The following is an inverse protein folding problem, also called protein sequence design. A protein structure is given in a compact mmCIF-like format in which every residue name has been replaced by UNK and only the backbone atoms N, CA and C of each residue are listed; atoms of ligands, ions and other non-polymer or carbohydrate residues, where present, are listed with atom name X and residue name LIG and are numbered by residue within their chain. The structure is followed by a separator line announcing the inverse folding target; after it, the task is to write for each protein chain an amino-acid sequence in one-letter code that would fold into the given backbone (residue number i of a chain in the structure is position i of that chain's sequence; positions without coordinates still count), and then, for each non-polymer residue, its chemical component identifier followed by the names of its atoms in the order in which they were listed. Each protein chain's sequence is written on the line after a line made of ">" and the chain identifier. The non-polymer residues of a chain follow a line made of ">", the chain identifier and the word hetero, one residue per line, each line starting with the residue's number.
data_IF_745797159990
#
_entry.id   IF_745797159990
#
_cell.length_a   1.000
_cell.length_b   1.000
_cell.length_c   1.000
_cell.angle_alpha   90.00
_cell.angle_beta   90.00
_cell.angle_gamma   90.00
#
_symmetry.space_group_name_H-M   'P 1'
#
loop_
_entity.id
_entity.type
_entity.pdbx_description
1 polymer ?
#
# COMPACT_ATOMS: atom_id res chain seq x y z
N UNK A 1 -2.08 -12.52 17.35
CA UNK A 1 -2.98 -13.08 16.45
C UNK A 1 -3.51 -14.13 16.94
N UNK A 2 -4.79 -14.55 16.52
CA UNK A 2 -5.40 -16.12 16.79
C UNK A 2 -5.01 -16.96 15.95
N UNK A 3 -4.68 -18.07 16.09
CA UNK A 3 -3.98 -19.06 15.23
C UNK A 3 -5.14 -19.50 14.28
N UNK A 4 -6.45 -19.80 14.81
CA UNK A 4 -7.35 -20.13 13.90
C UNK A 4 -7.95 -19.28 13.04
N UNK A 5 -7.37 -18.37 13.49
CA UNK A 5 -8.29 -16.78 12.35
C UNK A 5 -7.71 -17.56 10.66
N UNK A 6 -8.69 -17.08 10.06
CA UNK A 6 -8.49 -17.35 8.40
C UNK A 6 -8.28 -16.26 7.96
N UNK A 7 -6.99 -16.15 7.36
CA UNK A 7 -6.35 -14.93 6.50
C UNK A 7 -6.07 -15.08 4.75
N UNK A 8 -6.36 -14.33 3.79
CA UNK A 8 -6.55 -14.68 2.67
C UNK A 8 -4.81 -14.73 1.90
N UNK A 9 -4.51 -15.92 0.60
CA UNK A 9 -3.49 -16.18 0.37
C UNK A 9 -3.16 -14.85 -0.45
N UNK A 10 -1.78 -14.20 -0.73
CA UNK A 10 -1.40 -13.16 -1.34
C UNK A 10 -1.08 -13.63 -2.70
N UNK A 11 -0.97 -14.92 -2.89
CA UNK A 11 -0.39 -15.51 -4.07
C UNK A 11 -2.17 -16.21 -4.98
N UNK A 12 -2.92 -16.25 -4.25
CA UNK A 12 -4.35 -16.34 -4.71
C UNK A 12 -5.74 -15.93 -3.87
N UNK A 13 -6.71 -15.21 -4.28
CA UNK A 13 -7.41 -14.93 -3.71
C UNK A 13 -8.95 -15.38 -3.16
N UNK A 14 -8.94 -17.07 -3.87
CA UNK A 14 -9.41 -18.04 -3.71
C UNK A 14 -9.72 -18.70 -1.99
N UNK A 15 -8.20 -18.46 -2.03
CA UNK A 15 -7.05 -19.33 -0.38
C UNK A 15 -7.92 -18.53 0.26
N UNK A 16 -8.33 -19.04 1.76
CA UNK A 16 -8.48 -18.39 2.54
C UNK A 16 -7.72 -20.09 3.52
N UNK A 17 -6.72 -19.42 4.40
CA UNK A 17 -5.57 -20.05 5.25
C UNK A 17 -5.63 -19.99 6.73
N UNK A 18 -5.78 -20.61 7.40
CA UNK A 18 -5.15 -20.56 8.92
C UNK A 18 -4.01 -20.06 9.05
N UNK A 19 -3.86 -18.91 10.13
CA UNK A 19 -2.71 -18.05 10.38
C UNK A 19 -1.99 -18.90 10.67
N UNK A 20 -1.56 -20.07 11.63
CA UNK A 20 -1.04 -21.28 12.36
C UNK A 20 -0.75 -22.02 10.83
N UNK A 21 -1.16 -22.25 9.69
CA UNK A 21 -0.73 -23.28 8.08
C UNK A 21 -0.07 -22.49 7.71
N UNK A 22 -0.49 -21.11 7.27
CA UNK A 22 0.28 -19.75 6.60
C UNK A 22 1.77 -20.04 6.14
N UNK A 23 3.06 -19.96 6.98
CA UNK A 23 4.05 -19.90 6.43
C UNK A 23 4.00 -21.39 5.54
N UNK A 24 3.76 -22.74 5.73
CA UNK A 24 4.01 -23.52 5.10
C UNK A 24 3.15 -23.60 3.78
N UNK A 25 2.17 -22.74 3.71
CA UNK A 25 0.62 -22.68 2.58
C UNK A 25 2.10 -21.65 1.19
N UNK A 26 2.57 -20.65 2.04
CA UNK A 26 2.78 -19.30 1.34
C UNK A 26 4.65 -20.33 0.49
N UNK A 27 4.66 -20.81 0.73
CA UNK A 27 5.75 -21.62 -0.04
C UNK A 27 5.56 -22.57 -1.01
N UNK A 28 4.75 -23.15 -0.46
CA UNK A 28 3.81 -24.24 -2.04
C UNK A 28 3.08 -23.43 -2.32
N UNK A 29 2.33 -22.32 -2.27
CA UNK A 29 1.63 -21.53 -2.76
C UNK A 29 2.53 -20.39 -3.74
N UNK A 30 3.95 -20.06 -3.66
CA UNK A 30 4.36 -19.25 -4.33
C UNK A 30 5.28 -20.24 -5.33
N UNK A 31 5.54 -21.59 -5.57
CA UNK A 31 6.26 -22.39 -6.28
C UNK A 31 4.75 -22.54 -7.26
N UNK A 32 3.53 -22.80 -6.93
CA UNK A 32 2.27 -23.09 -8.14
C UNK A 32 2.25 -21.92 -8.36
N UNK A 33 2.73 -20.62 -8.35
CA UNK A 33 2.24 -19.41 -8.58
C UNK A 33 2.81 -18.60 -9.39
N UNK A 34 4.28 -18.82 -9.81
CA UNK A 34 5.38 -18.24 -10.49
C UNK A 34 5.50 -17.09 -11.07
N UNK A 35 4.42 -16.50 -11.55
CA UNK A 35 3.70 -15.20 -12.51
C UNK A 35 3.77 -14.32 -11.22
N UNK A 36 2.55 -15.28 -10.18
CA UNK A 36 2.60 -13.74 -8.86
C UNK A 36 3.45 -13.46 -8.19
N UNK A 37 4.58 -14.56 -7.91
CA UNK A 37 5.47 -14.37 -7.36
C UNK A 37 6.50 -13.62 -7.71
N UNK A 38 6.61 -13.29 -8.90
CA UNK A 38 7.54 -12.52 -9.60
C UNK A 38 7.27 -10.89 -9.05
N UNK A 39 5.99 -10.80 -9.08
CA UNK A 39 5.43 -9.21 -8.59
C UNK A 39 5.38 -9.01 -7.08
N UNK A 40 5.42 -10.13 -6.28
CA UNK A 40 5.55 -10.29 -4.78
C UNK A 40 6.94 -9.74 -3.86
N UNK A 41 7.16 -9.19 -3.33
CA UNK A 41 8.84 -9.37 -2.33
C UNK A 41 8.20 -9.61 -1.21
N UNK A 42 9.19 -10.55 -0.31
CA UNK A 42 8.98 -10.35 1.02
C UNK A 42 9.57 -9.95 2.04
N UNK A 43 8.78 -9.10 3.07
CA UNK A 43 9.07 -8.02 3.87
C UNK A 43 10.55 -8.88 4.71
N UNK A 44 11.48 -7.77 5.04
CA UNK A 44 12.88 -8.25 5.87
C UNK A 44 12.37 -8.46 7.23
N UNK A 45 11.59 -8.03 7.32
CA UNK A 45 11.28 -8.27 9.53
C UNK A 45 10.46 -9.47 9.51
N UNK A 46 9.68 -10.13 8.22
CA UNK A 46 8.54 -11.21 8.80
C UNK A 46 7.84 -12.08 7.30
N UNK A 47 8.78 -13.10 7.76
CA UNK A 47 8.79 -14.07 6.08
C UNK A 47 7.32 -14.03 5.67
N UNK A 48 5.93 -13.81 6.30
CA UNK A 48 4.95 -14.32 6.41
C UNK A 48 4.24 -13.42 5.57
N UNK A 49 4.74 -11.88 5.33
CA UNK A 49 4.27 -10.31 4.70
C UNK A 49 4.87 -10.91 3.66
N UNK A 50 3.75 -10.54 2.58
CA UNK A 50 4.14 -10.56 0.72
C UNK A 50 3.51 -9.49 0.27
N UNK A 51 4.09 -8.73 -0.53
CA UNK A 51 3.66 -7.80 -0.73
C UNK A 51 3.60 -6.73 -2.18
N UNK A 52 3.30 -6.25 -2.81
CA UNK A 52 4.03 -5.98 -4.19
C UNK A 52 5.08 -5.14 -4.47
N UNK A 53 5.57 -5.18 -5.31
CA UNK A 53 7.51 -4.78 -4.45
C UNK A 53 7.05 -3.40 -4.73
N UNK A 54 6.08 -2.37 -5.54
CA UNK A 54 5.90 -1.06 -5.27
C UNK A 54 5.21 -0.51 -4.29
N UNK A 55 4.34 -1.55 -3.36
CA UNK A 55 3.91 -0.79 -1.85
C UNK A 55 5.14 -1.86 -1.03
N UNK A 56 6.56 -2.80 -1.04
CA UNK A 56 7.27 -2.89 -0.07
C UNK A 56 7.59 -1.93 0.89
N UNK A 57 8.07 -0.75 -0.12
CA UNK A 57 8.51 0.47 0.60
C UNK A 57 8.15 1.12 1.32
N UNK A 58 6.75 1.50 1.51
CA UNK A 58 5.88 1.83 2.54
C UNK A 58 5.40 1.00 3.53
N UNK A 59 5.65 -0.22 3.14
CA UNK A 59 4.90 -1.22 4.23
C UNK A 59 6.35 -1.42 5.23
N UNK A 60 7.51 -1.14 5.02
CA UNK A 60 8.50 -1.37 5.48
C UNK A 60 8.90 0.03 6.60
N UNK A 61 8.41 0.64 6.32
CA UNK A 61 8.26 1.90 7.71
C UNK A 61 7.34 1.91 8.15
N UNK A 62 6.18 1.17 8.11
CA UNK A 62 4.79 1.06 8.70
C UNK A 62 4.94 -0.53 9.04
N UNK A 63 5.95 -1.40 9.55
CA UNK A 63 5.37 -2.83 9.37
C UNK A 63 5.02 -2.98 10.98
N UNK A 64 4.35 -3.88 11.57
CA UNK A 64 4.02 -3.71 12.92
C UNK A 64 4.92 -5.00 13.43
N UNK A 65 5.70 -5.74 12.69
CA UNK A 65 6.88 -6.53 13.47
C UNK A 65 8.35 -5.81 13.09
N UNK A 66 8.09 -4.64 12.47
CA UNK A 66 9.69 -3.99 12.90
C UNK A 66 10.12 -3.87 14.13
N UNK A 67 9.19 -3.58 15.24
CA UNK A 67 9.51 -3.23 16.53
C UNK A 67 10.13 -4.45 17.38
N UNK A 68 10.15 -5.33 16.61
CA UNK A 68 10.30 -6.29 17.16
C UNK A 68 11.56 -6.63 17.40
N UNK A 69 12.56 -6.12 16.72
CA UNK A 69 13.55 -6.21 16.66
C UNK A 69 14.55 -4.91 17.52
N UNK A 70 14.12 -3.87 17.79
CA UNK A 70 14.14 -3.19 18.81
C UNK A 70 13.46 -3.10 20.15
N UNK A 71 13.09 -3.89 20.49
CA UNK A 71 12.63 -4.13 22.09
C UNK A 71 13.38 -5.21 22.19
N UNK A 72 14.69 -5.87 21.83
CA UNK A 72 15.63 -6.20 22.83
C UNK A 72 17.10 -5.11 22.92
N UNK A 73 16.82 -4.06 22.72
CA UNK A 73 17.39 -2.55 22.96
C UNK A 73 16.99 -1.60 22.98
N UNK A 74 15.87 -1.34 24.33
CA UNK A 74 15.25 -0.41 24.96
C UNK A 74 14.75 0.96 23.61
N UNK A 75 14.08 1.51 23.70
CA UNK A 75 13.08 2.73 23.47
C UNK A 75 13.49 3.13 21.86
N UNK A 76 12.22 3.27 21.04
CA UNK A 76 11.79 3.55 19.95
C UNK A 76 11.27 4.79 20.36
N UNK A 77 11.07 6.25 20.22
CA UNK A 77 10.83 7.28 20.20
C UNK A 77 9.37 7.14 19.03
N UNK A 78 8.54 7.33 19.82
CA UNK A 78 7.55 8.00 19.56
C UNK A 78 7.42 8.17 17.31
N UNK A 79 7.00 7.63 16.64
CA UNK A 79 6.74 8.00 14.98
C UNK A 79 6.13 9.50 15.59
N UNK A 80 6.60 10.33 14.39
CA UNK A 80 5.80 11.10 14.34
C UNK A 80 4.46 10.95 14.05
N UNK A 81 3.22 10.95 15.53
CA UNK A 81 1.89 11.38 14.97
C UNK A 81 1.47 11.67 13.86
N UNK A 82 1.32 11.28 13.23
CA UNK A 82 0.37 11.74 11.75
C UNK A 82 -1.16 11.54 12.34
N UNK A 83 -1.25 12.87 13.48
CA UNK A 83 -2.80 13.03 13.87
C UNK A 83 -3.25 13.11 12.35
N UNK A 84 -4.27 12.17 11.96
CA UNK A 84 -5.39 12.35 11.36
C UNK A 84 -5.95 13.32 11.97
N UNK A 85 -6.01 14.69 11.55
CA UNK A 85 -6.54 15.78 11.57
C UNK A 85 -8.15 15.72 12.12
N UNK A 86 -9.01 16.46 12.73
CA UNK A 86 -10.52 16.13 13.01
C UNK A 86 -10.96 15.69 11.45
N UNK A 87 -11.80 14.88 11.03
CA UNK A 87 -12.92 14.39 10.11
C UNK A 87 -13.21 16.01 10.25
N UNK A 88 -12.69 16.65 8.69
CA UNK A 88 -13.23 17.67 8.18
C UNK A 88 -14.80 17.45 8.02
N UNK A 89 -15.46 18.08 9.13
CA UNK A 89 -16.86 18.77 8.07
C UNK A 89 -17.16 18.92 7.11
N UNK A 90 -17.15 18.07 5.75
CA UNK A 90 -17.76 18.82 4.92
C UNK A 90 -18.80 19.12 4.29
N UNK A 91 -18.99 20.60 5.11
CA UNK A 91 -19.60 21.52 4.86
C UNK A 91 -19.39 22.62 4.46
N UNK A 92 -18.92 22.59 3.29
CA UNK A 92 -19.58 23.78 2.14
C UNK A 92 -19.65 23.19 0.43
N UNK A 93 -20.38 23.85 -0.12
CA UNK A 93 -20.75 22.25 -1.27
C UNK A 93 -20.60 23.50 -2.88
N UNK A 94 -20.64 22.29 -3.66
CA UNK A 94 -20.17 22.56 -5.32
C UNK A 94 -19.09 23.11 -5.29
N UNK A 95 -18.61 22.42 -7.14
CA UNK A 95 -19.22 22.03 -7.81
C UNK A 95 -19.01 20.91 -8.68
N UNK A 96 -19.83 20.01 -9.32
CA UNK A 96 -19.89 19.03 -9.57
C UNK A 96 -19.83 19.29 -10.94
N UNK A 97 -19.25 19.19 -11.89
CA UNK A 97 -18.66 19.19 -13.15
C UNK A 97 -17.01 19.69 -13.71
N UNK A 98 -16.06 17.96 -13.27
CA UNK A 98 -16.38 17.54 -14.80
C UNK A 98 -15.54 16.35 -14.68
N UNK A 99 -16.75 15.37 -15.09
CA UNK A 99 -16.00 13.91 -14.84
C UNK A 99 -15.53 13.37 -15.90
N UNK A 100 -14.55 12.94 -15.72
CA UNK A 100 -14.09 11.55 -16.42
C UNK A 100 -13.81 11.91 -18.47
N UNK A 101 -12.89 11.48 -18.85
CA UNK A 101 -12.56 10.89 -20.30
C UNK A 101 -11.33 10.19 -20.51
N UNK A 102 -11.16 9.50 -20.15
CA UNK A 102 -10.15 8.36 -21.34
C UNK A 102 -10.69 8.26 -22.43
N UNK A 103 -9.41 8.79 -23.22
CA UNK A 103 -9.75 8.54 -24.97
C UNK A 103 -7.88 8.10 -25.30
N UNK A 104 -7.73 6.76 -25.58
CA UNK A 104 -6.40 6.51 -26.86
C UNK A 104 -6.73 7.45 -27.82
N UNK A 105 -5.55 8.36 -27.53
CA UNK A 105 -5.40 8.50 -29.53
C UNK A 105 -3.72 8.85 -29.72
N UNK A 106 -3.24 7.55 -29.84
CA UNK A 106 -1.73 7.84 -30.68
C UNK A 106 -2.51 9.03 -32.16
N UNK A 107 -1.35 10.15 -31.88
CA UNK A 107 -0.90 10.60 -33.32
C UNK A 107 -0.55 12.48 -32.88
N UNK A 108 0.48 12.66 -33.01
CA UNK A 108 0.97 13.70 -32.92
C UNK A 108 0.18 15.24 -33.31
N UNK A 109 1.48 15.92 -32.96
CA UNK A 109 1.40 17.51 -33.09
C UNK A 109 1.07 18.38 -31.80
N UNK A 110 1.35 19.39 -31.27
CA UNK A 110 1.83 20.44 -31.12
C UNK A 110 0.52 20.81 -30.51
N UNK A 111 0.46 21.29 -28.99
CA UNK A 111 0.24 22.89 -28.16
C UNK A 111 0.57 22.43 -26.71
N UNK A 112 2.00 22.76 -26.51
CA UNK A 112 1.95 22.93 -25.18
C UNK A 112 1.10 24.18 -24.77
N UNK A 113 -0.08 23.96 -23.61
CA UNK A 113 -0.70 24.80 -23.19
C UNK A 113 0.23 24.95 -21.41
N UNK A 114 0.65 26.04 -21.80
CA UNK A 114 0.86 27.29 -20.65
C UNK A 114 -0.21 27.28 -19.66
N UNK A 115 0.07 26.46 -18.62
CA UNK A 115 -0.42 26.86 -16.95
C UNK A 115 -0.36 27.91 -16.63
N UNK A 116 -1.03 29.03 -16.84
CA UNK A 116 -0.99 30.61 -16.25
C UNK A 116 -1.75 30.44 -14.91
N UNK A 117 -1.66 29.92 -13.81
CA UNK A 117 -2.43 29.54 -12.17
C UNK A 117 -2.12 31.12 -12.08
N UNK A 118 -3.31 32.05 -11.90
CA UNK A 118 -3.11 32.98 -11.57
C UNK A 118 -3.61 33.83 -9.87
N UNK A 119 -3.41 32.71 -8.62
CA UNK A 119 -3.66 32.57 -7.99
C UNK A 119 -2.35 32.51 -6.73
N UNK A 120 -1.54 32.84 -6.64
CA UNK A 120 -0.65 32.53 -6.01
C UNK A 120 -0.15 34.10 -5.46
N UNK A 121 -0.83 34.62 -4.07
CA UNK A 121 0.00 36.04 -3.30
C UNK A 121 1.62 35.83 -3.25
N UNK A 122 2.42 36.85 -3.51
CA UNK A 122 3.78 36.85 -3.11
C UNK A 122 3.45 38.16 -2.26
N UNK A 123 3.65 38.24 -0.86
CA UNK A 123 3.85 39.19 0.35
C UNK A 123 2.87 38.74 1.70
#
# INVERSE_FOLDING_TARGET
>A
MDPEALVQCPYDKAHQIRVSRLPYHLVKCQRNNPQVARSLEICPFNARHRMPRAELQRHIACCPDQRLLFDAQGTRPPGPQLQLGPPHSDTRPYCALCAHRVVHALKTFWQYVACECAWCPVT
#
